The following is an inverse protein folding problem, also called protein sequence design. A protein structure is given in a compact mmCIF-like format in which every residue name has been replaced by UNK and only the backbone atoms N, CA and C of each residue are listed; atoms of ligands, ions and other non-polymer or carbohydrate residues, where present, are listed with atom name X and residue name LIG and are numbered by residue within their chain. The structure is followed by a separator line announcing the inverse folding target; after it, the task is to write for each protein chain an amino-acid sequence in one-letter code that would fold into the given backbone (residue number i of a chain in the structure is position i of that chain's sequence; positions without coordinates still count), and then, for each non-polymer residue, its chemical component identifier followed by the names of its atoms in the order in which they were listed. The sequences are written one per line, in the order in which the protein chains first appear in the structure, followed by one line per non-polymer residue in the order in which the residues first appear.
data_IF_470138545505
#
_entry.id   IF_470138545505
#
_cell.length_a   1.000
_cell.length_b   1.000
_cell.length_c   1.000
_cell.angle_alpha   90.00
_cell.angle_beta   90.00
_cell.angle_gamma   90.00
#
_symmetry.space_group_name_H-M   'P 1'
#
loop_
_entity.id
_entity.type
_entity.pdbx_description
1 polymer ?
#
# COMPACT_ATOMS: atom_id res chain seq x y z
N UNK A 1 9.78 -20.30 -15.54
CA UNK A 1 9.59 -19.20 -15.11
C UNK A 1 8.36 -18.32 -15.55
N UNK A 2 7.08 -18.61 -14.58
CA UNK A 2 6.23 -17.30 -15.06
C UNK A 2 6.57 -16.19 -14.59
N UNK A 3 6.61 -15.31 -15.52
CA UNK A 3 6.72 -13.69 -14.67
C UNK A 3 4.83 -13.33 -14.75
N UNK A 4 4.65 -12.56 -13.55
CA UNK A 4 3.04 -11.93 -13.76
C UNK A 4 3.37 -10.19 -13.05
N UNK A 5 2.23 -9.88 -13.25
CA UNK A 5 2.51 -9.00 -12.88
C UNK A 5 1.48 -7.74 -12.62
N UNK A 6 1.20 -7.20 -11.62
CA UNK A 6 -0.68 -6.78 -11.16
C UNK A 6 0.10 -4.51 -10.78
N UNK A 7 -1.29 -4.34 -10.95
CA UNK A 7 -0.95 -2.76 -10.55
C UNK A 7 -2.59 -2.82 -9.07
N UNK A 8 -2.06 -2.06 -8.84
CA UNK A 8 -3.14 -1.70 -7.71
C UNK A 8 -3.24 0.01 -7.19
N UNK A 9 -4.34 0.47 -7.12
CA UNK A 9 -5.04 1.85 -6.89
C UNK A 9 -5.51 2.13 -5.55
N UNK A 10 -5.12 2.95 -4.44
CA UNK A 10 -6.18 3.30 -3.56
C UNK A 10 -6.36 4.92 -3.28
N UNK A 11 -7.13 4.75 -2.55
CA UNK A 11 -7.82 6.49 -2.32
C UNK A 11 -8.32 6.39 -1.46
N UNK A 12 -7.90 6.98 -0.10
CA UNK A 12 -8.62 7.70 1.07
C UNK A 12 -8.69 9.04 1.11
N UNK A 13 -9.89 9.95 1.64
CA UNK A 13 -9.83 11.08 2.34
C UNK A 13 -9.18 10.97 3.10
N UNK A 14 -8.57 12.23 3.28
CA UNK A 14 -7.65 13.16 4.18
C UNK A 14 -8.30 14.03 5.28
N UNK A 15 -8.70 13.85 6.25
CA UNK A 15 -9.35 14.07 7.89
C UNK A 15 -7.84 14.97 8.46
N UNK A 16 -8.54 16.24 9.56
CA UNK A 16 -7.46 16.44 10.51
C UNK A 16 -8.10 16.00 11.93
N UNK A 17 -6.73 15.82 12.34
CA UNK A 17 -6.76 14.84 13.22
C UNK A 17 -6.98 13.02 13.19
N UNK A 18 -5.78 12.64 14.20
CA UNK A 18 -5.65 11.32 14.57
C UNK A 18 -4.25 10.64 13.84
N UNK A 19 -4.04 9.97 14.08
CA UNK A 19 -2.82 9.43 12.69
C UNK A 19 -3.02 9.00 11.64
N UNK A 20 -1.91 9.71 10.31
CA UNK A 20 -1.87 9.45 9.35
C UNK A 20 -0.66 8.38 9.06
N UNK A 21 -1.28 7.36 9.09
CA UNK A 21 -0.24 6.38 8.33
C UNK A 21 -0.19 5.40 7.12
N UNK A 22 1.18 6.02 6.63
CA UNK A 22 1.48 5.61 5.36
C UNK A 22 2.62 4.54 5.31
N UNK A 23 2.61 2.93 4.64
CA UNK A 23 3.13 1.97 4.55
C UNK A 23 3.78 1.49 6.02
N UNK A 24 2.66 1.64 6.69
CA UNK A 24 2.77 1.07 8.67
C UNK A 24 3.49 1.95 9.23
N UNK A 25 3.61 3.27 8.89
CA UNK A 25 4.47 4.59 9.77
C UNK A 25 3.42 5.19 9.88
N UNK A 26 3.62 6.28 11.54
CA UNK A 26 2.75 7.34 11.89
C UNK A 26 3.37 8.59 10.98
N UNK A 27 3.27 8.95 9.66
CA UNK A 27 4.07 10.13 9.01
C UNK A 27 3.18 11.79 10.12
N UNK A 28 1.98 11.84 10.65
CA UNK A 28 1.53 13.01 10.89
C UNK A 28 0.71 12.30 12.36
N UNK A 29 0.09 13.05 13.16
CA UNK A 29 -0.68 13.26 14.44
C UNK A 29 -1.29 13.96 14.08
N UNK A 30 -1.63 15.03 13.50
CA UNK A 30 -2.73 16.81 13.10
C UNK A 30 -3.59 15.66 11.58
N UNK A 31 -3.67 14.43 11.22
CA UNK A 31 -3.94 14.25 10.12
C UNK A 31 -4.33 12.63 9.98
N UNK A 32 -5.55 12.56 9.56
CA UNK A 32 -5.99 10.48 9.29
C UNK A 32 -6.61 10.64 7.89
N UNK A 33 -6.55 9.19 7.43
CA UNK A 33 -7.24 9.19 6.14
C UNK A 33 -8.26 7.87 6.67
N UNK A 34 -9.36 8.30 6.39
CA UNK A 34 -10.58 7.83 6.36
C UNK A 34 -11.09 6.47 5.93
N UNK A 35 -11.40 5.82 7.11
CA UNK A 35 -10.94 4.10 6.36
C UNK A 35 -12.21 3.14 7.66
N UNK A 36 -12.34 1.46 7.58
CA UNK A 36 -12.55 0.89 8.02
C UNK A 36 -11.36 0.39 9.28
N UNK A 37 -10.04 0.67 8.33
CA UNK A 37 -8.86 -0.17 8.85
C UNK A 37 -8.19 1.22 9.48
N UNK A 38 -6.81 1.25 9.76
CA UNK A 38 -6.04 2.34 9.64
C UNK A 38 -5.51 2.93 8.32
N UNK A 39 -6.70 3.02 7.22
CA UNK A 39 -6.68 3.82 6.11
C UNK A 39 -5.20 4.02 5.30
N UNK A 40 -4.26 2.82 5.47
CA UNK A 40 -3.01 3.23 4.74
C UNK A 40 -3.01 2.83 2.97
N UNK A 41 -3.46 3.83 2.40
CA UNK A 41 -3.49 3.67 1.15
C UNK A 41 -2.03 3.02 0.27
N UNK A 42 -0.95 3.31 0.23
CA UNK A 42 0.28 2.36 0.11
C UNK A 42 0.27 0.75 0.39
N UNK A 43 -0.55 0.94 1.51
CA UNK A 43 0.18 -0.97 1.90
C UNK A 43 -1.36 -1.45 1.41
N UNK A 44 -2.43 -0.71 0.91
CA UNK A 44 -3.55 -1.31 0.21
C UNK A 44 -3.33 -1.13 -1.06
N UNK A 45 -2.89 -0.29 -1.93
CA UNK A 45 -2.13 -0.34 -3.35
C UNK A 45 -1.16 -1.30 -4.00
N UNK A 46 -0.30 -2.03 -2.47
CA UNK A 46 0.26 -3.15 -2.71
C UNK A 46 -0.29 -3.99 -2.66
N UNK A 47 -0.84 -4.39 -1.77
CA UNK A 47 -2.04 -5.93 -1.48
C UNK A 47 -2.57 -6.06 -2.67
N UNK A 48 -3.54 -4.90 -3.63
CA UNK A 48 -4.24 -5.32 -4.91
C UNK A 48 -3.21 -5.60 -5.47
N UNK A 49 -1.77 -4.48 -5.87
CA UNK A 49 -1.19 -5.13 -6.81
C UNK A 49 -0.79 -6.76 -6.96
N UNK A 50 -0.57 -7.36 -5.75
CA UNK A 50 -0.12 -8.40 -5.36
C UNK A 50 -1.19 -9.45 -5.85
N UNK A 51 -2.52 -9.44 -5.41
CA UNK A 51 -3.33 -9.97 -5.51
C UNK A 51 -3.77 -10.13 -7.02
N UNK A 52 -3.76 -8.75 -8.11
CA UNK A 52 -3.81 -8.70 -9.19
C UNK A 52 -2.90 -9.76 -10.04
N UNK A 53 -1.87 -9.64 -9.83
CA UNK A 53 -0.59 -9.71 -10.11
C UNK A 53 -0.54 -11.62 -9.99
N UNK A 54 -1.52 -12.19 -8.86
CA UNK A 54 -1.82 -13.45 -8.53
C UNK A 54 -2.96 -14.18 -9.39
N UNK A 55 -3.74 -13.31 -10.21
CA UNK A 55 -5.14 -13.55 -10.33
C UNK A 55 -6.03 -13.97 -9.23
N UNK A 56 -6.11 -13.16 -8.22
CA UNK A 56 -6.26 -14.20 -7.27
C UNK A 56 -7.80 -13.05 -7.02
N UNK A 57 -8.09 -11.91 -7.68
CA UNK A 57 -9.24 -10.69 -7.01
C UNK A 57 -8.48 -9.63 -6.76
N UNK A 58 -9.04 -9.16 -5.28
CA UNK A 58 -9.21 -8.14 -4.83
C UNK A 58 -9.18 -8.27 -3.33
N UNK A 59 -8.75 -6.86 -3.00
CA UNK A 59 -8.98 -6.75 -1.31
C UNK A 59 -10.58 -7.11 -0.50
N UNK A 60 -11.53 -6.22 -1.60
CA UNK A 60 -13.05 -6.55 -1.40
C UNK A 60 -13.32 -8.19 -1.31
N UNK A 61 -12.63 -8.98 -2.02
CA UNK A 61 -12.60 -10.29 -1.92
C UNK A 61 -11.74 -11.18 -0.97
N UNK A 62 -10.90 -10.59 -0.12
CA UNK A 62 -10.32 -11.04 1.01
C UNK A 62 -10.48 -10.48 2.35
N UNK A 63 -11.17 -9.01 2.52
CA UNK A 63 -11.01 -8.71 3.53
C UNK A 63 -12.85 -7.85 3.50
N UNK A 64 -13.61 -7.79 3.39
CA UNK A 64 -14.53 -7.94 3.52
C UNK A 64 -15.93 -7.96 5.05
N UNK A 65 -14.99 -8.73 5.50
CA UNK A 65 -15.50 -9.10 6.84
C UNK A 65 -15.84 -7.97 8.20
N UNK A 66 -16.48 -7.73 8.03
CA UNK A 66 -16.74 -6.54 9.65
C UNK A 66 -16.46 -7.02 10.75
N UNK A 67 -16.58 -8.16 11.05
CA UNK A 67 -16.17 -8.90 11.95
C UNK A 67 -15.01 -9.23 12.21
N UNK A 68 -14.27 -9.04 11.65
CA UNK A 68 -12.46 -9.33 12.06
C UNK A 68 -11.88 -8.16 12.53
N UNK A 69 -10.94 -8.42 13.66
CA UNK A 69 -10.73 -7.02 14.24
C UNK A 69 -9.93 -6.44 12.95
N UNK A 70 -10.32 -4.60 13.68
CA UNK A 70 -9.69 -3.66 12.64
C UNK A 70 -8.23 -4.26 12.40
N UNK A 71 -7.74 -4.84 11.54
CA UNK A 71 -6.42 -5.08 11.12
C UNK A 71 -5.85 -3.50 10.43
N UNK A 72 -4.34 -3.57 11.07
CA UNK A 72 -3.38 -3.16 10.20
C UNK A 72 -3.26 -3.37 9.11
N UNK A 73 -2.93 -2.16 7.98
CA UNK A 73 -2.59 -2.65 6.72
C UNK A 73 -1.54 -3.61 6.61
N UNK A 74 -0.75 -3.68 7.62
CA UNK A 74 0.67 -4.33 7.39
C UNK A 74 0.16 -5.86 7.47
N UNK A 75 -1.05 -6.11 8.39
CA UNK A 75 -1.02 -7.49 8.91
C UNK A 75 -1.71 -7.97 7.31
N UNK A 76 -2.63 -7.09 6.62
CA UNK A 76 -3.51 -7.38 6.11
C UNK A 76 -2.22 -8.17 4.53
N UNK A 77 -1.44 -7.05 4.77
CA UNK A 77 -0.53 -7.20 3.74
C UNK A 77 0.45 -8.79 3.88
N UNK A 78 0.56 -9.14 5.44
CA UNK A 78 1.02 -10.19 5.46
C UNK A 78 0.27 -11.58 5.13
N UNK A 79 -1.05 -11.48 5.38
CA UNK A 79 -1.88 -12.09 5.16
C UNK A 79 -2.02 -12.42 2.90
N UNK A 80 -2.02 -11.37 2.80
CA UNK A 80 -1.62 -11.53 1.26
C UNK A 80 -0.34 -12.04 0.36
N UNK A 81 0.45 -11.74 1.27
CA UNK A 81 1.83 -12.65 0.91
C UNK A 81 1.75 -14.09 1.38
N UNK A 82 1.30 -14.30 2.16
CA UNK A 82 0.89 -15.69 2.36
C UNK A 82 0.00 -16.82 1.27
N UNK A 83 -0.53 -15.47 0.87
CA UNK A 83 -2.15 -15.98 0.10
C UNK A 83 -1.01 -16.30 -1.16
N UNK A 84 -0.79 -15.12 -2.06
CA UNK A 84 -0.13 -15.71 -2.92
C UNK A 84 1.11 -16.87 -3.12
N UNK A 85 2.04 -16.81 -2.02
CA UNK A 85 3.08 -17.80 -1.80
C UNK A 85 2.39 -19.23 -1.53
N UNK A 86 0.94 -18.90 -0.73
CA UNK A 86 0.41 -20.62 -0.98
C UNK A 86 -0.18 -21.44 -2.46
N UNK A 87 -0.28 -20.07 -3.05
CA UNK A 87 -0.61 -20.67 -4.51
C UNK A 87 0.77 -20.21 -5.50
N UNK A 88 2.09 -20.65 -4.78
CA UNK A 88 3.05 -20.71 -5.42
C UNK A 88 4.42 -19.56 -5.82
N UNK A 89 3.68 -18.30 -6.01
CA UNK A 89 4.09 -17.21 -6.18
C UNK A 89 5.20 -16.46 -5.21
N UNK A 90 6.25 -16.05 -6.22
CA UNK A 90 7.52 -15.59 -5.34
C UNK A 90 7.04 -13.83 -5.74
N UNK A 91 7.41 -12.86 -4.58
CA UNK A 91 7.38 -11.80 -5.17
C UNK A 91 9.37 -11.29 -5.76
N UNK A 92 8.91 -10.88 -6.72
CA UNK A 92 10.13 -10.38 -7.36
C UNK A 92 10.31 -8.81 -7.15
N UNK A 93 9.82 -7.75 -7.40
CA UNK A 93 10.08 -6.50 -6.55
C UNK A 93 8.70 -5.73 -6.45
N UNK A 94 8.86 -4.50 -5.91
CA UNK A 94 6.94 -3.77 -5.92
C UNK A 94 7.75 -2.42 -6.03
N UNK A 95 7.24 -1.22 -6.94
CA UNK A 95 7.58 -0.15 -6.86
C UNK A 95 6.02 0.64 -7.02
N UNK A 96 6.07 1.80 -6.18
CA UNK A 96 4.73 2.54 -5.90
C UNK A 96 4.94 4.10 -5.66
N UNK A 97 4.02 4.43 -6.26
CA UNK A 97 3.67 6.46 -6.18
C UNK A 97 2.89 6.98 -5.52
N UNK A 98 3.01 7.67 -3.80
CA UNK A 98 2.47 8.08 -3.24
C UNK A 98 1.86 9.50 -4.03
N UNK A 99 0.64 9.44 -4.11
CA UNK A 99 0.29 10.82 -4.64
C UNK A 99 -0.80 11.57 -3.93
N UNK A 100 0.24 13.02 -3.03
CA UNK A 100 0.05 14.07 -1.74
C UNK A 100 0.66 15.38 -2.07
N UNK A 101 -0.20 15.88 -1.77
CA UNK A 101 0.16 17.61 -2.09
C UNK A 101 1.04 18.46 -0.46
N UNK A 102 0.56 18.29 0.58
CA UNK A 102 0.76 18.15 1.87
C UNK A 102 2.26 17.90 1.97
N UNK A 103 2.46 16.15 2.05
CA UNK A 103 3.51 15.84 2.76
C UNK A 103 4.60 14.95 1.97
N UNK A 104 5.83 15.71 2.08
CA UNK A 104 6.95 15.26 1.44
C UNK A 104 7.42 13.86 1.71
N UNK A 105 6.91 12.84 0.70
CA UNK A 105 7.52 11.36 0.91
C UNK A 105 8.65 11.15 1.32
N UNK A 106 9.43 11.40 0.40
CA UNK A 106 11.48 11.33 0.37
C UNK A 106 11.69 11.56 1.53
N UNK A 107 11.30 12.24 2.81
CA UNK A 107 11.58 12.29 4.04
C UNK A 107 11.36 10.97 5.13
N UNK A 108 10.25 9.49 4.38
CA UNK A 108 9.69 9.11 5.42
C UNK A 108 9.79 7.61 4.11
N UNK A 109 9.83 7.70 3.01
CA UNK A 109 9.87 6.57 2.14
C UNK A 109 10.95 5.43 2.66
N UNK A 110 12.55 5.22 3.22
CA UNK A 110 13.04 4.40 3.66
C UNK A 110 12.48 3.87 4.72
N UNK A 111 11.95 4.25 6.20
CA UNK A 111 10.98 3.99 7.00
C UNK A 111 9.70 3.05 6.63
N UNK A 112 9.18 3.48 5.12
CA UNK A 112 8.33 2.79 5.33
C UNK A 112 8.58 1.49 4.16
N UNK A 113 9.62 1.30 3.76
CA UNK A 113 10.63 0.57 2.40
C UNK A 113 10.88 -0.32 3.75
N UNK A 114 11.52 -0.16 4.90
CA UNK A 114 11.83 -0.53 5.88
C UNK A 114 10.66 -1.74 6.55
N UNK A 115 9.49 -1.57 6.48
CA UNK A 115 8.52 -1.80 7.45
C UNK A 115 8.01 -2.83 6.46
N UNK A 116 7.90 -2.66 5.41
CA UNK A 116 7.23 -3.13 4.25
C UNK A 116 7.97 -4.19 4.20
N UNK A 117 9.45 -3.93 3.98
CA UNK A 117 10.40 -5.31 3.98
C UNK A 117 10.77 -6.26 4.62
N UNK A 118 10.28 -5.68 6.18
CA UNK A 118 10.06 -6.97 7.70
C UNK A 118 8.68 -7.56 7.50
N UNK A 119 7.87 -6.71 6.52
CA UNK A 119 6.58 -7.38 6.74
C UNK A 119 6.68 -8.42 5.58
N UNK A 120 7.29 -8.38 4.41
CA UNK A 120 6.72 -9.49 3.20
C UNK A 120 8.08 -10.25 3.44
N UNK A 121 9.43 -10.29 4.49
CA UNK A 121 10.39 -10.86 4.21
C UNK A 121 10.97 -10.83 3.27
N UNK A 122 11.40 -9.22 2.18
CA UNK A 122 11.82 -8.73 0.74
C UNK A 122 12.89 -8.21 1.11
N UNK A 123 14.10 -7.99 0.77
CA UNK A 123 15.49 -7.37 0.54
C UNK A 123 14.82 -5.47 0.18
N UNK A 124 15.09 -4.69 0.99
CA UNK A 124 14.80 -3.45 1.04
C UNK A 124 15.03 -3.03 -0.49
N UNK A 125 16.22 -3.67 -1.61
CA UNK A 125 16.51 -3.42 -2.97
C UNK A 125 15.27 -3.51 -4.21
N UNK A 126 14.41 -4.46 -3.23
CA UNK A 126 12.87 -4.76 -4.45
C UNK A 126 11.77 -3.88 -4.15
N UNK A 127 12.15 -2.83 -3.12
CA UNK A 127 10.80 -2.13 -2.70
C UNK A 127 11.32 -0.89 -3.25
N UNK A 128 10.14 0.00 -3.85
CA UNK A 128 10.96 1.58 -4.18
C UNK A 128 9.53 2.27 -3.91
N UNK A 129 9.45 3.50 -3.38
CA UNK A 129 8.32 4.18 -2.82
C UNK A 129 8.89 5.75 -3.24
N UNK A 130 7.77 5.93 -3.97
CA UNK A 130 8.28 7.61 -4.52
C UNK A 130 6.83 8.42 -4.40
N UNK A 131 7.37 9.46 -4.16
CA UNK A 131 6.38 11.04 -3.71
C UNK A 131 5.72 11.55 -4.87
N UNK A 132 4.49 12.33 -5.04
CA UNK A 132 4.49 13.10 -6.33
C UNK A 132 3.38 14.28 -5.94
N UNK A 133 2.80 15.34 -5.80
CA UNK A 133 2.33 16.83 -6.04
C UNK A 133 1.34 16.18 -7.24
N UNK A 134 0.29 16.59 -7.24
CA UNK A 134 -0.50 17.03 -8.27
C UNK A 134 -0.70 18.40 -8.62
N UNK A 135 0.58 19.20 -8.29
CA UNK A 135 0.53 20.65 -8.36
C UNK A 135 -0.30 21.24 -8.41
N UNK A 136 -1.40 21.61 -7.01
CA UNK A 136 -2.75 21.95 -6.71
C UNK A 136 -3.71 21.71 -8.05
N UNK A 137 -3.49 20.52 -8.54
CA UNK A 137 -5.20 19.89 -9.57
C UNK A 137 -5.52 18.90 -8.68
N UNK A 138 -6.87 19.04 -8.67
CA UNK A 138 -8.06 18.04 -8.37
C UNK A 138 -7.89 18.08 -6.66
N UNK A 139 -8.38 17.27 -6.11
CA UNK A 139 -9.50 16.50 -4.77
C UNK A 139 -7.80 16.36 -4.07
N UNK A 140 -6.67 15.63 -4.86
CA UNK A 140 -5.00 16.02 -3.99
C UNK A 140 -4.72 17.14 -4.05
N UNK A 141 -4.83 17.94 -4.90
CA UNK A 141 -3.91 19.25 -5.17
C UNK A 141 -4.78 19.90 -3.95
N UNK A 142 -5.83 19.95 -3.15
CA UNK A 142 -6.94 20.73 -2.79
C UNK A 142 -6.74 19.64 -1.30
N UNK A 143 -5.79 18.78 -0.97
CA UNK A 143 -5.60 18.23 0.02
C UNK A 143 -6.88 17.82 0.62
N UNK A 144 -7.63 16.95 -0.54
CA UNK A 144 -9.08 16.56 0.02
C UNK A 144 -8.63 15.10 0.44
N UNK A 145 -7.53 14.45 -0.43
CA UNK A 145 -7.19 12.87 -0.36
C UNK A 145 -5.99 12.46 -0.57
N UNK A 146 -5.49 11.63 -0.31
CA UNK A 146 -4.08 10.72 -0.36
C UNK A 146 -4.58 10.18 -1.44
N UNK A 147 -3.85 9.39 -2.39
CA UNK A 147 -3.99 8.13 -3.87
C UNK A 147 -2.19 7.67 -3.32
N UNK A 148 -1.97 6.35 -3.68
CA UNK A 148 -1.24 5.45 -4.14
C UNK A 148 -1.48 4.57 -5.13
N UNK A 149 -0.67 4.64 -6.48
CA UNK A 149 -0.84 3.53 -7.00
C UNK A 149 1.18 2.30 -7.19
N UNK A 150 0.52 1.35 -7.17
CA UNK A 150 1.90 0.75 -6.63
C UNK A 150 1.47 -0.39 -8.01
N UNK A 151 2.63 -0.73 -8.61
CA UNK A 151 3.38 -1.79 -9.64
C UNK A 151 4.00 -3.18 -8.99
N UNK A 152 3.63 -4.50 -8.89
CA UNK A 152 4.43 -5.66 -8.36
C UNK A 152 4.70 -6.53 -9.78
N UNK A 153 5.76 -7.29 -9.82
CA UNK A 153 5.96 -8.31 -9.71
C UNK A 153 6.20 -9.62 -8.98
N UNK A 154 5.25 -10.74 -10.11
CA UNK A 154 5.63 -11.86 -9.10
C UNK A 154 6.20 -13.09 -10.18
N UNK A 155 6.64 -14.36 -9.53
CA UNK A 155 7.29 -15.48 -10.23
C UNK A 155 6.50 -16.19 -9.73
N UNK A 156 6.90 -17.50 -10.91
CA UNK A 156 6.72 -19.20 -10.46
C UNK A 156 7.96 -19.67 -11.26
N UNK A 157 8.29 -20.94 -10.42
CA UNK A 157 9.23 -21.55 -11.13
C UNK A 157 8.89 -22.59 -12.40
#
# INVERSE_FOLDING_TARGET
MINSYGIGLDVHKLKEGGDLILGGIIISKNYSLEGDSDADVLTHAIIDSLLGAANLGDMGHFFNDSTELIYSSLQMLKKTDNIIKQNGWIINNIDSTIICEKFKIFNYSNMMKSKISETLKLNTNKINIKGKSTDGLGFIGKNEGISALAICSIYKK
#
